data_IF_147140152696
#
_entry.id   IF_147140152696
#
_cell.length_a   1.000
_cell.length_b   1.000
_cell.length_c   1.000
_cell.angle_alpha   90.00
_cell.angle_beta   90.00
_cell.angle_gamma   90.00
#
_symmetry.space_group_name_H-M   'P 1'
#
loop_
_entity.id
_entity.type
_entity.pdbx_description
1 polymer ?
#
# COMPACT_ATOMS: atom_id res chain seq x y z
N UNK A 1 -15.87 -4.46 10.70
CA UNK A 1 -15.04 -5.48 10.50
C UNK A 1 -14.04 -4.81 9.04
N UNK A 2 -13.29 -3.94 8.86
CA UNK A 2 -12.57 -3.74 7.98
C UNK A 2 -12.06 -4.62 6.80
N UNK A 3 -12.17 -4.89 5.71
CA UNK A 3 -11.88 -6.02 4.87
C UNK A 3 -10.76 -4.75 4.53
N UNK A 4 -8.81 -5.10 4.36
CA UNK A 4 -8.21 -4.21 3.58
C UNK A 4 -8.05 -5.24 2.39
N UNK A 5 -8.88 -5.69 2.01
CA UNK A 5 -9.39 -6.15 0.51
C UNK A 5 -8.75 -5.56 -1.02
N UNK A 6 -8.61 -4.43 -0.93
CA UNK A 6 -7.96 -3.15 -1.99
C UNK A 6 -6.36 -3.74 -2.61
N UNK A 7 -5.67 -3.99 -1.19
CA UNK A 7 -4.26 -4.49 -1.37
C UNK A 7 -3.50 -5.79 -1.26
N UNK A 8 -4.72 -6.83 -1.09
CA UNK A 8 -4.45 -8.02 -1.46
C UNK A 8 -4.59 -8.58 -3.09
N UNK A 9 -4.81 -7.55 -3.48
CA UNK A 9 -4.76 -6.67 -4.83
C UNK A 9 -3.33 -7.18 -5.43
N UNK A 10 -2.32 -6.22 -5.00
CA UNK A 10 -1.33 -5.55 -5.56
C UNK A 10 0.06 -7.02 -5.46
N UNK A 11 -0.17 -8.11 -4.80
CA UNK A 11 0.64 -9.32 -4.61
C UNK A 11 0.52 -9.67 -6.38
N UNK A 12 2.15 -9.33 -6.37
CA UNK A 12 2.90 -9.57 -7.34
C UNK A 12 2.83 -11.49 -7.21
N UNK A 13 1.63 -11.91 -8.59
CA UNK A 13 2.05 -13.38 -8.38
C UNK A 13 3.12 -13.32 -8.93
N UNK A 14 4.03 -14.70 -8.08
CA UNK A 14 5.61 -14.97 -8.93
C UNK A 14 5.20 -15.94 -9.85
N UNK A 15 5.21 -15.42 -11.04
CA UNK A 15 5.79 -15.87 -12.69
C UNK A 15 6.74 -16.27 -11.98
N UNK A 16 6.76 -17.66 -11.54
CA UNK A 16 8.10 -18.59 -12.29
C UNK A 16 8.24 -18.45 -13.92
N UNK A 17 9.70 -17.81 -14.14
CA UNK A 17 9.58 -17.26 -15.19
C UNK A 17 11.38 -17.18 -15.20
N UNK A 18 12.23 -18.42 -15.80
CA UNK A 18 13.48 -18.85 -15.27
C UNK A 18 14.20 -17.78 -16.37
N UNK A 19 15.11 -16.78 -16.09
CA UNK A 19 16.25 -16.44 -17.15
C UNK A 19 17.52 -16.30 -16.30
N UNK A 20 18.37 -17.26 -15.93
CA UNK A 20 19.42 -16.21 -15.32
C UNK A 20 20.06 -16.04 -16.37
N UNK A 21 20.64 -14.79 -15.99
CA UNK A 21 22.28 -13.79 -16.97
C UNK A 21 22.80 -13.31 -15.46
N UNK A 22 24.02 -14.13 -15.54
CA UNK A 22 25.49 -13.75 -14.77
C UNK A 22 25.89 -12.82 -15.24
N UNK A 23 25.84 -11.73 -14.53
CA UNK A 23 27.03 -10.71 -15.35
C UNK A 23 27.58 -9.10 -14.31
N UNK A 24 28.75 -9.17 -14.27
CA UNK A 24 29.16 -8.26 -13.22
C UNK A 24 29.07 -6.78 -13.51
N UNK A 25 28.91 -6.18 -12.26
CA UNK A 25 28.72 -4.89 -11.86
C UNK A 25 30.17 -4.25 -11.96
N UNK A 26 30.06 -2.90 -12.47
CA UNK A 26 31.65 -2.21 -11.88
C UNK A 26 31.34 -1.38 -11.14
N UNK A 27 32.02 -0.90 -10.32
CA UNK A 27 32.22 0.09 -9.24
C UNK A 27 32.84 1.52 -9.85
N UNK A 28 32.16 2.45 -9.73
CA UNK A 28 32.99 3.65 -9.25
C UNK A 28 32.74 4.79 -8.46
N UNK A 29 32.97 5.20 -7.35
CA UNK A 29 33.37 6.71 -6.41
C UNK A 29 32.55 7.55 -6.22
N UNK A 30 32.35 7.54 -5.13
CA UNK A 30 32.35 9.15 -3.92
C UNK A 30 32.18 10.30 -5.13
N UNK A 31 31.67 11.12 -4.44
CA UNK A 31 31.88 12.69 -3.98
C UNK A 31 31.44 13.41 -3.22
N UNK A 32 31.91 13.93 -2.53
CA UNK A 32 31.47 14.99 -1.26
C UNK A 32 31.64 16.17 -2.00
N UNK A 33 30.66 16.75 -0.70
CA UNK A 33 31.12 18.28 -0.06
C UNK A 33 29.79 19.62 -0.82
N UNK A 34 28.74 20.04 0.22
CA UNK A 34 28.28 21.06 -0.04
C UNK A 34 27.54 22.04 0.90
N UNK A 35 28.45 22.31 1.87
CA UNK A 35 27.74 23.02 3.42
C UNK A 35 26.83 24.47 2.45
N UNK A 36 25.73 25.08 3.28
CA UNK A 36 25.10 26.49 2.84
C UNK A 36 24.52 26.54 3.86
N UNK A 37 24.61 27.17 5.28
CA UNK A 37 23.64 28.43 5.90
C UNK A 37 23.13 29.30 5.32
N UNK A 38 22.17 29.25 5.60
CA UNK A 38 21.37 30.74 5.57
C UNK A 38 20.07 30.63 6.60
N UNK A 39 20.21 31.78 7.69
CA UNK A 39 18.99 32.13 8.27
C UNK A 39 18.39 33.57 7.77
N UNK A 40 17.06 33.18 8.51
CA UNK A 40 16.14 34.15 8.23
C UNK A 40 14.77 34.27 8.37
N UNK A 41 14.17 34.42 9.88
CA UNK A 41 13.05 34.65 10.00
C UNK A 41 12.52 36.22 9.49
N UNK A 42 11.27 36.53 9.53
CA UNK A 42 10.30 36.90 10.69
C UNK A 42 8.89 36.58 10.55
N UNK A 43 8.27 37.22 12.11
CA UNK A 43 7.30 36.79 12.56
C UNK A 43 6.05 37.30 11.82
N UNK A 44 4.69 36.41 12.10
CA UNK A 44 3.19 36.96 10.99
C UNK A 44 2.38 36.70 12.64
N UNK A 45 1.50 37.47 12.91
CA UNK A 45 0.82 37.98 14.36
C UNK A 45 -0.48 37.69 13.62
N UNK A 46 -1.54 36.81 13.78
CA UNK A 46 -2.84 37.37 14.27
C UNK A 46 -3.75 35.85 13.14
N UNK A 47 -4.76 35.02 13.82
CA UNK A 47 -5.96 35.90 15.08
C UNK A 47 -7.02 35.21 14.99
N UNK A 48 -7.69 34.99 15.76
CA UNK A 48 -9.43 34.60 15.69
C UNK A 48 -9.78 33.12 15.48
N UNK A 49 -9.83 32.35 16.59
CA UNK A 49 -10.96 32.12 17.53
C UNK A 49 -12.18 32.26 17.17
N UNK A 50 -12.58 30.81 16.74
CA UNK A 50 -14.39 30.54 16.07
C UNK A 50 -14.28 29.63 17.02
N UNK A 51 -14.66 29.20 18.18
CA UNK A 51 -15.77 28.01 18.63
C UNK A 51 -17.07 28.20 18.49
N UNK A 52 -17.51 26.99 17.75
CA UNK A 52 -19.16 26.19 17.64
C UNK A 52 -19.11 25.82 19.08
N UNK A 53 -20.64 26.17 20.08
CA UNK A 53 -20.72 25.49 20.94
C UNK A 53 -21.52 24.16 20.69
N UNK A 54 -21.09 22.71 21.31
CA UNK A 54 -22.30 21.60 21.28
C UNK A 54 -22.33 20.77 22.59
N UNK A 55 -23.55 21.57 22.77
CA UNK A 55 -24.12 21.66 23.80
C UNK A 55 -24.95 19.62 23.43
N UNK A 56 -23.99 18.74 23.73
CA UNK A 56 -24.89 17.21 23.19
C UNK A 56 -24.95 16.59 24.65
N UNK A 57 -25.66 16.51 25.90
CA UNK A 57 -26.55 15.71 26.97
C UNK A 57 -26.70 14.85 26.61
N UNK A 58 -26.22 13.79 26.48
CA UNK A 58 -26.21 12.36 26.34
C UNK A 58 -26.54 11.61 27.61
N UNK A 59 -27.35 10.64 28.10
CA UNK A 59 -27.67 9.50 29.52
C UNK A 59 -26.16 9.21 29.64
N UNK A 60 -25.72 8.75 30.90
CA UNK A 60 -24.74 8.34 31.39
C UNK A 60 -25.18 7.13 31.50
N UNK A 61 -24.30 6.16 31.31
CA UNK A 61 -24.61 4.35 31.30
C UNK A 61 -22.95 4.45 32.37
N UNK A 62 -23.49 4.95 33.76
CA UNK A 62 -22.93 4.44 34.94
C UNK A 62 -22.50 3.10 35.21
N UNK A 63 -21.56 2.03 34.86
CA UNK A 63 -22.07 0.49 35.40
C UNK A 63 -20.26 -0.04 34.85
N UNK A 64 -19.37 0.14 35.15
CA UNK A 64 -18.38 -0.79 34.88
C UNK A 64 -16.68 0.03 35.82
N UNK A 65 -16.72 -0.51 37.16
CA UNK A 65 -15.65 -0.07 38.06
C UNK A 65 -14.48 -0.60 37.36
N UNK A 66 -13.04 -0.04 37.22
CA UNK A 66 -11.85 -0.41 37.10
C UNK A 66 -11.14 -0.40 35.80
N UNK A 67 -11.81 0.44 34.54
CA UNK A 67 -10.89 -0.44 33.37
C UNK A 67 -10.15 1.32 33.58
N UNK A 68 -8.85 1.50 33.73
CA UNK A 68 -7.55 2.71 33.20
C UNK A 68 -8.29 3.43 32.38
N UNK A 69 -7.39 4.70 32.97
CA UNK A 69 -7.21 5.49 31.87
C UNK A 69 -6.63 5.21 30.71
N UNK A 70 -7.02 5.46 29.06
CA UNK A 70 -6.73 5.66 27.66
C UNK A 70 -6.32 6.93 27.28
N UNK A 71 -4.64 6.92 27.72
CA UNK A 71 -3.46 5.90 26.85
C UNK A 71 -3.21 5.07 28.45
N UNK A 72 -2.55 4.41 28.44
CA UNK A 72 -2.21 3.28 29.36
C UNK A 72 -0.94 4.11 30.04
N UNK A 73 -0.85 4.88 31.63
CA UNK A 73 -0.30 5.07 31.83
C UNK A 73 1.00 4.42 32.97
N UNK A 74 0.82 3.34 33.30
CA UNK A 74 1.26 2.34 34.53
C UNK A 74 2.61 1.98 34.37
N UNK A 75 3.07 1.01 35.47
CA UNK A 75 3.98 0.62 34.87
C UNK A 75 4.16 -0.80 33.60
N UNK A 76 4.25 -1.46 32.82
CA UNK A 76 4.27 -2.38 31.78
C UNK A 76 4.21 -3.52 32.63
N UNK A 77 2.65 -3.90 32.64
CA UNK A 77 2.69 -5.27 32.97
C UNK A 77 2.95 -6.65 33.34
N UNK A 78 4.33 -6.56 32.04
CA UNK A 78 4.57 -7.82 31.49
C UNK A 78 6.19 -7.05 30.91
N UNK A 79 7.07 -7.71 31.24
CA UNK A 79 8.40 -7.69 31.23
C UNK A 79 8.60 -8.13 29.53
N UNK A 80 8.38 -7.28 28.45
CA UNK A 80 8.74 -8.10 27.07
C UNK A 80 9.80 -9.01 26.45
N UNK A 81 11.13 -8.28 27.89
CA UNK A 81 12.15 -9.05 27.61
C UNK A 81 12.15 -10.19 27.72
N UNK A 82 11.65 -10.76 28.68
CA UNK A 82 10.75 -12.29 29.21
C UNK A 82 10.41 -13.23 28.66
N UNK A 83 9.69 -12.85 27.25
CA UNK A 83 8.65 -13.40 26.70
C UNK A 83 9.66 -13.79 25.09
N UNK A 84 9.39 -15.10 24.78
CA UNK A 84 10.41 -15.28 23.59
C UNK A 84 9.51 -14.62 22.18
N UNK A 85 10.58 -14.66 21.38
CA UNK A 85 10.26 -13.43 20.09
C UNK A 85 9.00 -13.98 19.47
N UNK A 86 8.30 -13.35 17.97
CA UNK A 86 7.46 -13.77 17.72
C UNK A 86 8.13 -14.75 16.39
N UNK A 87 7.77 -16.58 16.01
CA UNK A 87 9.11 -17.13 15.20
C UNK A 87 8.77 -17.03 13.94
N UNK A 88 7.20 -16.27 12.99
CA UNK A 88 7.01 -16.02 12.23
C UNK A 88 7.28 -14.77 11.81
N UNK A 89 7.55 -13.95 12.57
CA UNK A 89 7.80 -12.51 12.01
C UNK A 89 9.16 -12.65 12.46
N UNK A 90 10.12 -12.25 10.91
CA UNK A 90 10.98 -11.65 11.23
C UNK A 90 11.40 -10.06 11.59
N UNK A 91 10.62 -9.11 11.32
CA UNK A 91 10.35 -7.72 11.57
C UNK A 91 10.76 -7.24 12.50
N UNK A 92 10.77 -8.09 14.24
CA UNK A 92 10.77 -7.72 15.17
C UNK A 92 9.39 -7.08 16.27
N UNK A 93 9.85 -6.35 17.04
CA UNK A 93 9.15 -5.66 18.06
C UNK A 93 7.73 -6.57 18.07
N UNK A 94 7.70 -7.59 18.44
CA UNK A 94 6.51 -8.72 19.11
C UNK A 94 7.10 -9.89 19.56
N UNK A 95 6.27 -9.97 20.22
CA UNK A 95 6.73 -11.19 21.75
C UNK A 95 5.20 -12.34 21.58
N UNK A 96 5.44 -13.60 21.50
CA UNK A 96 4.64 -14.53 22.27
C UNK A 96 4.28 -14.38 23.43
N UNK A 97 2.84 -13.77 23.72
CA UNK A 97 2.45 -14.00 24.84
C UNK A 97 1.06 -15.09 24.77
N UNK A 98 0.93 -15.65 26.26
CA UNK A 98 -0.51 -16.27 26.43
C UNK A 98 -1.92 -16.14 26.16
N UNK A 99 -2.68 -16.81 25.52
CA UNK A 99 -3.54 -16.53 25.08
C UNK A 99 -4.24 -16.11 25.83
N UNK A 100 -4.62 -16.25 27.13
CA UNK A 100 -5.39 -16.33 27.84
C UNK A 100 -5.12 -14.45 28.53
N UNK A 101 -4.12 -13.98 27.89
CA UNK A 101 -3.65 -12.75 28.15
C UNK A 101 -3.82 -11.59 26.80
N UNK A 102 -4.04 -12.02 25.91
CA UNK A 102 -4.81 -11.54 24.72
C UNK A 102 -6.14 -11.39 24.41
N UNK A 103 -7.07 -10.55 24.44
CA UNK A 103 -8.36 -9.65 24.46
C UNK A 103 -8.97 -11.30 23.05
N UNK A 104 -9.76 -11.51 23.05
CA UNK A 104 -10.51 -12.25 22.49
C UNK A 104 -11.26 -11.60 20.93
N UNK A 105 -10.76 -10.39 20.66
CA UNK A 105 -11.21 -9.07 19.44
C UNK A 105 -10.30 -9.40 19.15
N UNK A 106 -8.67 -9.69 19.27
CA UNK A 106 -7.26 -9.42 18.27
C UNK A 106 -6.88 -10.88 18.41
N UNK A 107 -7.00 -11.48 18.91
CA UNK A 107 -6.64 -12.79 18.93
C UNK A 107 -7.27 -13.71 16.91
N UNK A 108 -8.28 -13.14 16.50
CA UNK A 108 -8.31 -13.86 15.02
C UNK A 108 -7.57 -12.35 14.06
N UNK A 109 -6.97 -11.65 14.92
CA UNK A 109 -6.43 -10.99 13.86
C UNK A 109 -4.60 -10.95 14.00
N UNK A 110 -3.86 -11.84 15.16
CA UNK A 110 -2.71 -11.96 15.26
C UNK A 110 -2.50 -13.56 15.12
N UNK A 111 -1.43 -13.53 14.12
CA UNK A 111 -0.61 -14.79 14.19
C UNK A 111 -0.60 -15.84 15.63
N UNK A 112 -0.89 -16.88 15.46
CA UNK A 112 -0.39 -18.11 16.08
C UNK A 112 1.57 -17.96 16.56
N UNK A 113 1.90 -17.88 17.78
CA UNK A 113 3.47 -18.40 17.77
C UNK A 113 3.52 -20.08 18.16
N UNK A 114 2.44 -20.68 18.76
CA UNK A 114 1.93 -22.48 18.98
C UNK A 114 0.63 -22.15 19.60
N UNK A 115 0.54 -23.62 20.04
CA UNK A 115 -1.15 -23.88 20.67
C UNK A 115 -1.35 -22.50 21.52
N UNK A 116 -0.57 -22.27 22.24
CA UNK A 116 -1.02 -21.45 23.59
C UNK A 116 -0.81 -20.45 24.12
N UNK A 117 0.01 -19.74 22.55
CA UNK A 117 0.29 -18.90 22.55
C UNK A 117 0.05 -17.51 21.21
N UNK A 118 0.17 -16.10 20.96
CA UNK A 118 -0.18 -15.64 20.02
C UNK A 118 1.14 -14.80 20.01
N UNK A 119 1.35 -14.06 18.61
CA UNK A 119 1.96 -13.17 18.72
C UNK A 119 1.62 -11.74 18.54
N UNK A 120 2.17 -10.87 19.63
CA UNK A 120 1.46 -9.82 19.95
C UNK A 120 2.42 -8.66 19.82
N UNK A 121 2.50 -7.64 19.36
CA UNK A 121 3.11 -6.52 19.32
C UNK A 121 3.57 -5.34 20.33
N UNK A 122 5.15 -5.46 20.53
CA UNK A 122 5.38 -5.57 21.84
C UNK A 122 4.63 -4.09 22.80
N UNK A 123 4.12 -2.75 22.00
CA UNK A 123 3.45 -1.69 22.65
C UNK A 123 1.81 -2.28 22.49
N UNK A 124 1.30 -3.38 22.43
CA UNK A 124 -0.04 -4.14 22.85
C UNK A 124 0.37 -4.85 24.02
N UNK A 125 1.48 -5.67 24.38
CA UNK A 125 1.85 -6.05 25.75
C UNK A 125 1.98 -4.95 26.50
N UNK A 126 2.84 -4.15 26.66
CA UNK A 126 3.28 -3.09 27.10
C UNK A 126 1.85 -2.59 28.11
N UNK A 127 0.69 -2.26 26.75
CA UNK A 127 0.30 -1.38 27.46
C UNK A 127 -1.45 -2.21 27.44
N UNK A 128 -1.40 -3.34 27.97
CA UNK A 128 -2.47 -4.07 27.87
C UNK A 128 -3.56 -3.72 26.71
N UNK A 129 -3.07 -3.38 25.62
CA UNK A 129 -3.82 -3.26 24.40
C UNK A 129 -4.58 -1.65 24.69
N UNK A 130 -4.27 -0.99 25.61
CA UNK A 130 -4.94 0.84 25.58
C UNK A 130 -3.65 1.44 25.49
N UNK A 131 -3.53 2.00 24.03
CA UNK A 131 -2.36 2.94 23.30
C UNK A 131 -3.07 3.80 22.29
N UNK A 132 -2.31 4.63 21.72
CA UNK A 132 -2.46 5.74 20.79
C UNK A 132 -1.61 4.60 20.07
N UNK A 133 -1.93 4.07 18.58
CA UNK A 133 -0.67 4.41 17.64
C UNK A 133 -0.46 5.80 17.34
N UNK A 134 0.90 5.89 16.99
CA UNK A 134 1.43 7.02 16.37
C UNK A 134 0.71 7.49 14.96
N UNK A 135 0.05 8.79 15.06
CA UNK A 135 0.06 9.21 13.93
C UNK A 135 0.99 9.51 13.02
N UNK A 136 0.85 8.95 11.68
CA UNK A 136 2.07 8.93 10.42
C UNK A 136 0.86 9.49 9.16
N UNK A 137 2.06 9.86 7.87
CA UNK A 137 1.89 9.96 6.63
C UNK A 137 1.74 8.82 5.97
N UNK A 138 0.45 8.15 5.60
CA UNK A 138 0.55 7.22 4.58
C UNK A 138 0.28 7.44 2.84
N UNK A 139 0.11 6.30 2.48
CA UNK A 139 -0.06 6.58 0.74
C UNK A 139 -0.93 8.01 0.47
N UNK A 140 -0.66 8.29 -0.54
CA UNK A 140 -1.28 9.81 -1.25
C UNK A 140 -1.18 10.95 -0.13
N UNK A 141 -0.90 10.26 0.71
CA UNK A 141 -0.63 11.74 1.61
C UNK A 141 -1.75 11.65 2.92
N UNK A 142 -2.72 10.36 3.05
CA UNK A 142 -3.51 10.17 3.96
C UNK A 142 -2.93 10.20 5.31
N UNK A 143 -3.63 10.41 6.35
CA UNK A 143 -3.55 9.81 7.72
C UNK A 143 -3.51 8.56 8.00
N UNK A 144 -2.89 8.07 9.18
CA UNK A 144 -2.39 6.53 9.36
C UNK A 144 -1.98 6.75 10.46
N UNK A 145 -1.49 5.33 10.83
CA UNK A 145 -1.08 5.02 12.19
C UNK A 145 0.08 3.84 11.79
N UNK A 146 0.82 4.04 12.44
CA UNK A 146 2.24 3.23 12.89
C UNK A 146 1.38 2.12 13.39
N UNK A 147 1.71 0.86 12.71
CA UNK A 147 1.20 -0.61 13.15
C UNK A 147 2.57 -1.55 12.71
N UNK A 148 2.82 -2.59 13.75
CA UNK A 148 3.84 -3.40 13.44
C UNK A 148 3.72 -4.56 12.42
N UNK A 149 4.62 -4.22 11.51
CA UNK A 149 4.74 -5.70 10.28
C UNK A 149 4.67 -7.06 10.71
N UNK A 150 4.33 -7.29 12.25
CA UNK A 150 4.01 -8.42 12.71
C UNK A 150 2.37 -8.80 12.47
N UNK A 151 2.00 -7.96 12.36
CA UNK A 151 0.71 -8.10 12.13
C UNK A 151 0.07 -8.48 11.14
N UNK A 152 -0.88 -9.51 10.95
CA UNK A 152 -1.10 -10.51 9.19
C UNK A 152 -0.95 -8.99 8.37
N UNK A 153 -1.98 -8.75 8.70
CA UNK A 153 -2.58 -7.95 7.32
C UNK A 153 -2.18 -6.79 7.31
N UNK A 154 -0.60 -6.01 8.09
CA UNK A 154 0.09 -5.23 7.53
C UNK A 154 0.95 -6.26 7.21
N UNK A 155 2.02 -7.22 7.52
CA UNK A 155 2.52 -7.58 6.73
C UNK A 155 2.24 -8.20 5.37
N UNK A 156 1.03 -8.98 4.91
CA UNK A 156 0.90 -8.69 3.67
C UNK A 156 0.95 -7.78 3.01
N UNK A 157 1.26 -6.21 3.07
CA UNK A 157 1.31 -4.94 2.51
C UNK A 157 1.87 -4.02 2.81
N UNK A 158 3.33 -4.25 3.47
CA UNK A 158 4.11 -3.60 4.12
C UNK A 158 5.66 -2.93 3.21
N UNK A 159 5.55 -3.87 2.31
CA UNK A 159 5.87 -3.32 1.08
C UNK A 159 5.59 -2.28 0.26
N UNK A 160 4.16 -2.03 0.41
CA UNK A 160 3.42 -0.71 -0.23
C UNK A 160 3.32 0.11 0.54
N UNK A 161 3.29 -0.03 1.78
CA UNK A 161 3.04 1.02 2.90
C UNK A 161 4.47 1.99 3.30
N UNK A 162 4.41 3.05 3.36
CA UNK A 162 5.11 4.08 3.72
C UNK A 162 5.82 3.88 5.17
N UNK A 163 7.42 3.82 5.54
CA UNK A 163 7.33 3.47 6.68
C UNK A 163 7.20 5.15 7.98
N UNK A 164 7.53 6.11 6.79
CA UNK A 164 7.17 7.63 7.54
C UNK A 164 8.32 7.47 9.02
N UNK A 165 7.55 8.14 9.78
CA UNK A 165 8.24 8.06 11.03
C UNK A 165 7.75 7.11 11.99
N UNK A 166 7.25 5.68 11.56
CA UNK A 166 7.20 4.99 12.53
C UNK A 166 8.20 4.11 12.94
N UNK A 167 8.42 3.18 13.81
CA UNK A 167 9.58 2.05 13.93
C UNK A 167 10.40 1.82 12.83
N UNK A 168 11.04 1.30 13.05
CA UNK A 168 11.92 0.25 11.88
C UNK A 168 10.98 -0.91 11.54
N UNK A 169 10.64 -1.48 13.00
CA UNK A 169 9.25 -2.56 12.55
C UNK A 169 7.96 -2.57 12.04
N UNK A 170 7.68 -1.51 11.89
CA UNK A 170 6.03 -0.81 11.68
C UNK A 170 5.98 0.06 10.28
N UNK A 171 4.97 0.67 10.01
CA UNK A 171 4.73 0.99 8.39
C UNK A 171 3.45 1.89 9.06
N UNK A 172 3.49 2.76 8.34
CA UNK A 172 2.16 3.56 7.88
C UNK A 172 1.34 3.03 7.27
N UNK A 173 0.28 2.48 8.38
CA UNK A 173 -0.75 1.79 7.35
C UNK A 173 -2.19 2.90 7.93
N UNK A 174 -2.81 3.15 6.40
CA UNK A 174 -3.50 4.75 5.90
C UNK A 174 -5.34 4.27 6.86
N UNK A 175 -5.64 5.37 7.87
CA UNK A 175 -7.03 5.28 8.26
C UNK A 175 -8.18 4.91 6.72
N UNK A 176 -7.76 5.13 5.91
CA UNK A 176 -8.86 4.83 5.04
C UNK A 176 -8.09 4.08 4.00
N UNK A 177 -8.57 3.31 2.64
CA UNK A 177 -8.51 3.21 1.59
C UNK A 177 -8.09 4.08 0.79
N UNK A 178 -7.26 4.38 0.07
CA UNK A 178 -7.09 5.21 -0.98
C UNK A 178 -6.92 4.88 -2.32
N UNK A 179 -8.21 4.12 -2.64
CA UNK A 179 -9.15 3.57 -3.76
C UNK A 179 -10.48 3.86 -3.62
N UNK A 180 -10.55 3.37 -2.16
CA UNK A 180 -12.60 3.30 -2.34
C UNK A 180 -12.73 4.60 -1.49
N UNK A 181 -11.68 5.68 -0.41
CA UNK A 181 -12.08 6.34 0.84
C UNK A 181 -12.89 5.35 1.90
N UNK A 182 -12.95 4.00 2.15
CA UNK A 182 -13.50 3.42 3.00
C UNK A 182 -12.62 3.23 4.00
N UNK A 183 -13.04 3.08 5.66
CA UNK A 183 -12.11 2.89 6.58
C UNK A 183 -11.89 1.87 6.65
N UNK A 184 -10.04 2.06 7.10
CA UNK A 184 -9.19 0.72 7.17
C UNK A 184 -9.57 -0.20 8.49
N UNK A 185 -10.05 0.67 9.90
CA UNK A 185 -10.02 0.87 11.22
C UNK A 185 -8.39 0.74 11.30
N UNK A 186 -7.77 1.27 11.17
CA UNK A 186 -6.39 1.20 11.57
C UNK A 186 -6.35 2.32 12.33
N UNK A 187 -7.23 3.48 12.49
CA UNK A 187 -7.46 4.40 13.28
C UNK A 187 -8.35 4.37 13.95
N UNK A 188 -9.29 2.86 14.35
CA UNK A 188 -10.43 3.04 15.39
C UNK A 188 -9.46 1.83 16.24
N UNK A 189 -8.57 1.86 16.20
CA UNK A 189 -7.47 0.35 17.29
C UNK A 189 -7.81 1.08 18.89
N UNK A 190 -7.89 0.35 19.72
CA UNK A 190 -7.96 0.56 21.26
C UNK A 190 -8.79 1.86 21.67
N UNK A 191 -7.52 2.73 22.21
CA UNK A 191 -8.27 4.39 22.65
C UNK A 191 -7.80 5.40 21.22
N UNK A 192 -8.00 5.09 20.23
CA UNK A 192 -7.60 6.19 18.86
C UNK A 192 -9.01 6.82 19.29
N UNK A 193 -8.62 8.26 18.71
CA UNK A 193 -9.81 9.49 18.59
C UNK A 193 -10.28 9.09 17.60
N UNK A 194 -9.55 8.51 16.21
CA UNK A 194 -10.23 8.40 14.84
C UNK A 194 -9.54 9.27 13.78
N UNK A 195 -9.56 9.35 13.02
CA UNK A 195 -9.16 10.10 11.51
C UNK A 195 -9.46 11.42 12.20
N UNK A 196 -8.25 12.64 12.11
CA UNK A 196 -8.53 14.22 12.25
C UNK A 196 -8.68 14.72 10.81
N UNK A 197 -8.48 13.43 9.89
CA UNK A 197 -8.08 14.32 8.16
C UNK A 197 -9.32 13.36 7.70
N UNK A 198 -9.58 14.42 6.32
CA UNK A 198 -10.81 13.77 5.45
C UNK A 198 -9.97 12.62 4.31
N UNK A 199 -10.47 11.71 4.11
CA UNK A 199 -10.04 10.29 3.01
C UNK A 199 -9.52 10.92 2.26
N UNK A 200 -8.09 11.03 1.83
CA UNK A 200 -7.51 11.16 0.38
C UNK A 200 -7.41 9.38 -0.26
N UNK A 201 -7.68 10.16 -1.53
CA UNK A 201 -7.24 8.86 -3.01
C UNK A 201 -6.81 9.50 -3.77
N UNK A 202 -6.30 8.51 -4.14
CA UNK A 202 -5.08 8.26 -5.09
C UNK A 202 -5.96 9.14 -6.09
N UNK A 203 -4.94 9.84 -7.07
CA UNK A 203 -5.64 10.81 -7.99
C UNK A 203 -6.07 9.90 -9.51
N UNK A 204 -7.39 9.84 -10.44
CA UNK A 204 -7.59 9.18 -11.33
C UNK A 204 -6.39 10.06 -12.48
N UNK A 205 -5.90 9.42 -13.25
CA UNK A 205 -5.42 9.51 -14.36
C UNK A 205 -6.12 8.87 -15.97
N UNK A 206 -5.28 9.04 -17.29
CA UNK A 206 -5.91 8.32 -18.02
C UNK A 206 -7.38 8.58 -18.76
N UNK A 207 -8.06 9.81 -18.36
CA UNK A 207 -9.35 10.18 -18.60
C UNK A 207 -10.39 9.17 -17.38
N UNK A 208 -9.88 8.79 -16.68
CA UNK A 208 -10.57 8.13 -15.29
C UNK A 208 -10.59 6.24 -15.30
N UNK A 209 -9.73 6.05 -16.15
CA UNK A 209 -9.39 4.26 -16.55
C UNK A 209 -8.01 4.19 -15.94
N UNK A 210 -7.31 4.62 -15.44
CA UNK A 210 -6.53 4.52 -14.60
C UNK A 210 -5.97 5.29 -13.28
N UNK A 211 -5.18 4.85 -12.35
CA UNK A 211 -5.07 5.23 -11.07
C UNK A 211 -3.69 5.49 -10.75
N UNK A 212 -3.73 7.00 -10.39
CA UNK A 212 -1.97 7.22 -10.14
C UNK A 212 -1.81 6.37 -8.93
N UNK A 213 -0.39 5.92 -8.42
CA UNK A 213 0.31 4.65 -7.98
C UNK A 213 1.78 5.53 -7.63
N UNK A 214 2.45 5.44 -6.09
CA UNK A 214 3.42 5.51 -6.52
C UNK A 214 4.64 4.37 -6.98
N UNK A 215 5.70 4.75 -7.04
CA UNK A 215 6.50 3.58 -7.92
C UNK A 215 6.52 2.41 -7.30
N UNK A 216 6.41 2.42 -6.10
CA UNK A 216 6.73 0.95 -5.20
C UNK A 216 5.80 0.56 -5.00
N UNK A 217 4.45 1.29 -5.22
CA UNK A 217 2.93 0.36 -5.37
C UNK A 217 3.41 -0.83 -6.97
N UNK A 218 3.37 0.20 -7.77
CA UNK A 218 3.40 -0.55 -9.19
C UNK A 218 4.47 -1.72 -9.44
N UNK A 219 5.95 -2.02 -8.50
CA UNK A 219 6.73 -2.99 -8.27
C UNK A 219 7.62 -2.90 -9.40
N UNK A 220 7.50 -4.43 -9.84
CA UNK A 220 8.41 -4.90 -11.13
C UNK A 220 7.96 -3.81 -12.54
N UNK A 221 6.44 -3.70 -12.52
CA UNK A 221 5.87 -3.05 -13.83
C UNK A 221 5.78 -1.38 -13.77
N UNK A 222 6.64 -1.23 -12.75
CA UNK A 222 7.24 0.34 -12.37
C UNK A 222 7.53 1.42 -13.64
N UNK A 223 8.56 0.42 -14.51
CA UNK A 223 8.80 1.11 -16.02
C UNK A 223 8.17 0.94 -16.90
N UNK A 224 6.95 -0.02 -17.03
CA UNK A 224 5.85 0.14 -18.01
C UNK A 224 4.93 0.83 -17.94
N UNK A 225 4.75 1.44 -16.96
CA UNK A 225 3.93 2.54 -16.61
C UNK A 225 4.16 3.92 -16.83
N UNK A 226 3.00 5.10 -17.81
CA UNK A 226 3.75 6.37 -17.98
C UNK A 226 3.19 7.44 -16.71
N UNK A 227 4.05 8.48 -16.78
CA UNK A 227 3.42 9.51 -16.06
C UNK A 227 2.37 10.50 -16.81
N UNK A 228 2.41 10.12 -17.64
CA UNK A 228 1.40 11.46 -18.65
C UNK A 228 0.03 12.45 -18.34
N UNK A 229 -0.23 11.54 -17.17
CA UNK A 229 -1.69 11.99 -16.82
C UNK A 229 -1.49 12.47 -14.94
N UNK A 230 -0.82 11.57 -14.51
CA UNK A 230 -0.60 11.94 -12.67
C UNK A 230 0.06 13.50 -12.10
N UNK A 231 -1.01 13.79 -11.03
CA UNK A 231 -0.35 14.90 -10.46
C UNK A 231 1.00 14.87 -10.27
N UNK A 232 1.80 16.13 -10.59
CA UNK A 232 3.52 16.67 -10.50
C UNK A 232 3.58 16.60 -9.23
N UNK A 233 2.10 17.69 -8.30
CA UNK A 233 2.63 17.69 -7.02
C UNK A 233 2.60 17.09 -6.08
N UNK A 234 2.37 15.31 -6.47
CA UNK A 234 1.90 14.98 -4.87
C UNK A 234 3.64 13.85 -5.44
N UNK A 235 4.23 13.67 -5.97
CA UNK A 235 5.39 13.04 -6.21
C UNK A 235 5.49 12.19 -7.43
N UNK A 236 6.56 11.57 -7.75
CA UNK A 236 6.59 10.54 -8.61
C UNK A 236 5.81 9.44 -8.87
N UNK A 237 4.48 9.53 -9.33
CA UNK A 237 3.74 8.87 -9.69
C UNK A 237 3.38 7.82 -10.77
N UNK A 238 2.86 6.98 -11.22
CA UNK A 238 2.75 6.40 -12.72
C UNK A 238 1.26 6.06 -12.67
N UNK A 239 0.67 6.34 -13.64
CA UNK A 239 -0.47 5.94 -14.16
C UNK A 239 -0.63 4.12 -14.48
N UNK A 240 -1.53 3.60 -13.61
CA UNK A 240 -1.48 2.26 -13.73
C UNK A 240 -2.93 2.37 -14.30
N UNK A 241 -3.45 1.23 -15.12
CA UNK A 241 -4.46 0.74 -15.43
C UNK A 241 -5.44 0.45 -14.21
N UNK A 242 -7.07 1.04 -14.24
CA UNK A 242 -8.07 0.42 -13.26
C UNK A 242 -7.88 -1.03 -13.12
N UNK A 243 -7.85 -2.12 -14.00
CA UNK A 243 -7.73 -3.58 -14.20
C UNK A 243 -6.47 -3.54 -13.64
N UNK A 244 -5.56 -3.37 -13.38
CA UNK A 244 -4.31 -3.71 -12.64
C UNK A 244 -4.23 -3.62 -11.06
N UNK A 245 -4.92 -2.56 -11.03
CA UNK A 245 -5.06 -2.06 -9.09
C UNK A 245 -5.94 -2.70 -8.60
N UNK A 246 -7.13 -2.64 -9.24
CA UNK A 246 -8.47 -3.69 -8.74
C UNK A 246 -8.52 -4.99 -8.91
N UNK A 247 -7.70 -5.62 -9.75
CA UNK A 247 -7.59 -6.93 -10.22
C UNK A 247 -6.07 -7.64 -10.46
N UNK A 248 -5.46 -7.58 -9.44
CA UNK A 248 -3.73 -8.19 -9.94
C UNK A 248 -3.43 -9.30 -10.50
N UNK A 249 -4.87 -10.36 -10.79
CA UNK A 249 -4.82 -11.70 -10.99
C UNK A 249 -5.16 -12.04 -12.85
N UNK A 250 -5.92 -10.53 -12.87
CA UNK A 250 -6.27 -9.92 -14.73
C UNK A 250 -5.24 -10.67 -15.53
N UNK A 251 -5.73 -11.27 -16.45
CA UNK A 251 -4.91 -11.96 -17.47
C UNK A 251 -5.50 -11.45 -18.83
N UNK A 252 -4.56 -10.72 -19.29
CA UNK A 252 -5.16 -9.90 -20.64
C UNK A 252 -5.86 -11.26 -21.37
N UNK A 253 -7.38 -10.73 -22.50
CA UNK A 253 -7.76 -11.54 -23.30
C UNK A 253 -7.18 -11.66 -24.50
N UNK A 254 -7.50 -12.67 -24.68
CA UNK A 254 -6.49 -12.47 -26.33
C UNK A 254 -7.43 -11.97 -27.80
N UNK A 255 -6.41 -11.56 -28.40
CA UNK A 255 -7.12 -10.98 -29.79
C UNK A 255 -6.55 -11.63 -30.85
N UNK A 256 -6.94 -10.69 -32.22
CA UNK A 256 -6.30 -11.17 -33.11
C UNK A 256 -6.07 -9.94 -33.90
N UNK A 257 -4.77 -9.57 -34.54
CA UNK A 257 -4.13 -7.91 -34.96
C UNK A 257 -4.61 -8.43 -36.27
N UNK A 258 -5.65 -7.92 -37.23
CA UNK A 258 -5.95 -8.25 -38.14
C UNK A 258 -5.26 -7.72 -39.25
N UNK A 259 -4.81 -6.35 -39.61
CA UNK A 259 -3.81 -5.38 -40.03
C UNK A 259 -2.64 -6.19 -40.13
N UNK A 260 -1.55 -6.08 -38.65
CA UNK A 260 -0.54 -6.59 -38.75
C UNK A 260 0.01 -7.76 -38.97
N UNK A 261 -1.29 -8.82 -38.89
CA UNK A 261 -1.23 -10.03 -39.82
C UNK A 261 -0.95 -10.18 -41.09
N UNK A 262 -2.17 -9.04 -41.72
CA UNK A 262 -1.89 -9.30 -42.98
C UNK A 262 -0.43 -8.99 -43.97
N UNK A 263 0.02 -7.92 -43.10
CA UNK A 263 1.47 -7.45 -43.80
C UNK A 263 2.67 -7.92 -43.28
N UNK A 264 2.47 -8.47 -42.39
CA UNK A 264 3.91 -8.97 -41.62
C UNK A 264 3.42 -11.24 -41.57
N UNK A 265 2.61 -11.46 -41.47
CA UNK A 265 2.03 -12.86 -41.35
C UNK A 265 2.04 -13.31 -40.59
N UNK A 266 1.25 -14.55 -40.75
CA UNK A 266 -0.09 -14.95 -39.20
C UNK A 266 0.47 -15.20 -38.50
N UNK A 267 1.81 -15.22 -38.43
CA UNK A 267 2.86 -15.53 -36.67
C UNK A 267 2.18 -14.25 -36.17
N UNK A 268 2.01 -13.24 -36.61
CA UNK A 268 1.76 -11.93 -36.00
C UNK A 268 0.06 -11.66 -35.37
N UNK A 269 0.11 -12.82 -35.75
CA UNK A 269 -1.86 -12.73 -35.64
C UNK A 269 -2.52 -12.87 -34.38
N UNK A 270 -1.32 -13.95 -33.35
CA UNK A 270 -1.77 -13.86 -31.90
C UNK A 270 -1.68 -12.32 -31.10
N UNK A 271 -2.66 -11.88 -29.92
CA UNK A 271 -2.29 -10.64 -29.16
C UNK A 271 -2.74 -10.96 -27.94
N UNK A 272 -2.84 -9.68 -27.33
CA UNK A 272 -3.53 -9.66 -26.62
C UNK A 272 -4.50 -8.36 -25.85
N UNK A 273 -5.29 -8.29 -25.44
CA UNK A 273 -6.07 -6.84 -25.12
C UNK A 273 -5.69 -6.64 -23.70
N UNK A 274 -5.03 -5.23 -24.05
CA UNK A 274 -4.35 -4.07 -23.19
C UNK A 274 -4.84 -3.19 -23.18
N UNK A 275 -5.18 -2.48 -21.69
CA UNK A 275 -5.42 -0.95 -21.45
C UNK A 275 -5.14 0.12 -22.36
N UNK A 276 -5.75 0.50 -22.97
CA UNK A 276 -5.26 1.68 -24.20
C UNK A 276 -4.47 2.60 -22.91
N UNK A 277 -4.73 3.09 -22.20
CA UNK A 277 -3.59 3.41 -20.82
C UNK A 277 -2.13 2.77 -20.52
N UNK A 278 -1.57 2.23 -21.31
CA UNK A 278 -0.29 2.13 -21.12
C UNK A 278 0.61 2.19 -22.30
N UNK A 279 1.30 3.38 -22.36
CA UNK A 279 2.58 3.89 -22.89
C UNK A 279 2.37 3.63 -24.02
N UNK A 280 2.99 2.23 -23.94
CA UNK A 280 3.80 1.09 -25.66
C UNK A 280 1.78 1.04 -26.11
N UNK A 281 0.68 0.69 -26.09
CA UNK A 281 -0.48 0.39 -26.11
C UNK A 281 -0.85 1.64 -27.37
N UNK A 282 -0.66 2.95 -26.57
CA UNK A 282 -0.82 4.25 -27.35
C UNK A 282 -0.50 4.39 -28.99
N UNK A 283 0.58 3.24 -28.97
CA UNK A 283 1.14 3.38 -30.55
C UNK A 283 -0.29 3.19 -32.19
N UNK A 284 -0.29 4.42 -32.78
CA UNK A 284 -1.13 4.26 -33.74
C UNK A 284 -1.19 3.47 -34.61
N UNK A 285 -0.56 2.57 -34.48
CA UNK A 285 -0.78 1.01 -35.44
C UNK A 285 -1.75 -0.41 -34.41
N UNK A 286 -2.07 -0.03 -33.35
CA UNK A 286 -3.17 -0.88 -32.67
C UNK A 286 -4.75 -0.75 -32.67
N UNK A 287 -5.47 -1.03 -33.30
CA UNK A 287 -6.94 -1.27 -33.32
C UNK A 287 -7.56 -1.70 -31.85
N UNK A 288 -8.39 -1.40 -31.81
CA UNK A 288 -9.50 -2.66 -30.29
C UNK A 288 -9.91 -3.64 -31.19
N UNK A 289 -9.56 -4.25 -32.75
CA UNK A 289 -9.70 -5.54 -32.99
C UNK A 289 -9.97 -6.76 -32.52
N UNK A 290 -11.15 -6.86 -31.83
CA UNK A 290 -11.62 -7.52 -30.52
C UNK A 290 -11.70 -7.61 -29.03
N UNK A 291 -11.12 -6.82 -29.16
CA UNK A 291 -10.93 -6.34 -27.74
C UNK A 291 -12.05 -5.45 -26.73
N UNK A 292 -12.56 -5.78 -25.45
CA UNK A 292 -13.34 -4.41 -24.81
C UNK A 292 -13.20 -3.21 -25.37
N UNK A 293 -14.12 -2.23 -24.76
CA UNK A 293 -13.78 -0.90 -24.88
C UNK A 293 -12.84 -0.63 -23.84
N UNK A 294 -12.36 0.39 -24.14
CA UNK A 294 -10.62 0.95 -23.42
C UNK A 294 -9.54 -0.02 -23.51
N UNK A 295 -9.72 -1.17 -24.37
CA UNK A 295 -8.32 -1.80 -24.75
C UNK A 295 -8.21 -1.60 -25.62
N UNK A 296 -6.88 -2.27 -26.52
CA UNK A 296 -5.96 -2.12 -27.86
C UNK A 296 -5.20 -3.77 -27.61
N UNK A 297 -5.47 -4.14 -28.91
CA UNK A 297 -4.87 -5.54 -29.01
C UNK A 297 -3.88 -4.98 -29.67
N UNK A 298 -2.90 -5.80 -28.53
CA UNK A 298 -1.45 -6.09 -28.33
C UNK A 298 -0.85 -6.87 -28.97
N UNK A 299 -0.02 -6.65 -30.84
CA UNK A 299 0.45 -8.59 -30.74
C UNK A 299 1.42 -9.22 -29.81
N UNK A 300 1.21 -10.08 -29.85
CA UNK A 300 2.53 -11.00 -29.24
C UNK A 300 4.14 -11.05 -29.53
N UNK A 301 4.11 -10.20 -30.20
CA UNK A 301 5.24 -9.79 -31.22
C UNK A 301 5.56 -9.01 -31.88
N UNK A 302 6.97 -8.14 -31.57
CA UNK A 302 6.97 -6.95 -32.19
C UNK A 302 7.68 -7.07 -33.44
N UNK A 303 6.60 -6.70 -34.68
CA UNK A 303 6.92 -6.12 -35.47
C UNK A 303 8.55 -5.12 -36.09
N UNK A 304 9.39 -5.81 -37.05
CA UNK A 304 9.26 -6.32 -38.03
C UNK A 304 10.20 -7.79 -37.85
N UNK A 305 10.62 -7.70 -36.09
CA UNK A 305 12.02 -8.97 -35.83
C UNK A 305 11.00 -9.74 -35.17
N UNK A 306 10.03 -10.05 -34.50
CA UNK A 306 9.52 -11.18 -34.19
C UNK A 306 9.96 -11.33 -32.44
N UNK A 307 10.61 -10.36 -32.13
CA UNK A 307 10.90 -10.27 -30.63
C UNK A 307 9.26 -10.67 -29.97
N UNK A 308 9.48 -10.50 -28.68
CA UNK A 308 8.15 -10.73 -27.78
C UNK A 308 8.10 -9.36 -27.28
N UNK A 309 6.75 -8.73 -27.21
CA UNK A 309 6.65 -7.83 -26.82
C UNK A 309 6.39 -7.29 -25.62
N UNK A 310 6.25 -8.81 -24.80
CA UNK A 310 5.63 -8.62 -23.27
C UNK A 310 3.94 -9.20 -23.33
N UNK A 311 3.30 -8.87 -24.50
CA UNK A 311 2.09 -8.64 -24.07
C UNK A 311 1.38 -9.56 -23.63
N UNK A 312 1.71 -11.08 -24.64
CA UNK A 312 0.97 -12.07 -23.90
C UNK A 312 1.85 -12.92 -23.05
N UNK A 313 3.10 -12.13 -22.39
CA UNK A 313 3.45 -13.35 -21.34
C UNK A 313 3.33 -12.49 -19.70
N UNK A 314 1.82 -11.32 -19.95
CA UNK A 314 1.63 -11.05 -18.81
C UNK A 314 0.07 -12.40 -17.98
#
# INVERSE_FOLDING_TARGET
MASWGWLVGVSVGTLVGACAVEGPLPADTSATSGSGSASGGPTGTGGESLTPPSTGTGPGHEGGSGMGECPYTGEPPVDVTTLAPCPSCSAGGAHCLPNGLVPAEFQSQLDGCDADTTCVPDYFIETFGKFIPPTCTSIAGGEGRCLNRCIPQVAAQADLLPQDLCADHEVCVPCYDPQTSEPTGSCELSCDPGPSEPPTTLPKCCGGNGTCVPPSAAGAQADKLGEDSCPQDSGPLLCAPDVFVDDPSWSPPSCTTGLIASIFGSDYGPGACLPECLPDVDNFLLGQDGCPEGMKCAPCLEPPFGQSSGACDL
#
